data_IF_198173367370
#
_entry.id   IF_198173367370
#
_cell.length_a   1.000
_cell.length_b   1.000
_cell.length_c   1.000
_cell.angle_alpha   90.00
_cell.angle_beta   90.00
_cell.angle_gamma   90.00
#
_symmetry.space_group_name_H-M   'P 1'
#
loop_
_entity.id
_entity.type
_entity.pdbx_description
1 polymer ?
#
# COMPACT_ATOMS: atom_id res chain seq x y z
N UNK A 1 16.31 3.04 -5.73
CA UNK A 1 16.54 2.16 -6.87
C UNK A 1 17.84 1.94 -6.54
N UNK A 2 18.15 0.63 -6.27
CA UNK A 2 19.00 -0.13 -6.50
C UNK A 2 20.17 -0.38 -7.85
N UNK A 3 21.23 -0.27 -8.04
CA UNK A 3 21.85 -1.04 -9.08
C UNK A 3 21.27 -2.31 -10.01
N UNK A 4 20.47 -2.23 -10.56
CA UNK A 4 19.90 -3.19 -11.60
C UNK A 4 21.00 -4.11 -11.98
N UNK A 5 20.86 -5.81 -11.94
CA UNK A 5 21.60 -6.34 -13.02
C UNK A 5 21.02 -7.43 -14.26
N UNK A 6 21.04 -7.19 -15.28
CA UNK A 6 20.21 -7.66 -16.00
C UNK A 6 20.55 -9.37 -15.94
N UNK A 7 19.87 -10.33 -15.75
CA UNK A 7 19.47 -11.70 -16.00
C UNK A 7 18.58 -12.06 -16.87
N UNK A 8 19.67 -13.31 -17.72
CA UNK A 8 18.41 -13.94 -18.34
C UNK A 8 18.51 -15.92 -17.89
N UNK A 9 17.60 -16.11 -18.36
CA UNK A 9 16.50 -16.83 -17.84
C UNK A 9 15.68 -17.74 -18.17
N UNK A 10 15.67 -19.41 -18.62
CA UNK A 10 14.96 -20.07 -19.56
C UNK A 10 13.63 -20.69 -18.47
N UNK A 11 12.67 -19.84 -18.51
CA UNK A 11 11.27 -20.51 -18.10
C UNK A 11 10.42 -21.44 -18.83
N UNK A 12 9.50 -22.84 -18.15
CA UNK A 12 8.53 -22.80 -19.66
C UNK A 12 7.27 -21.84 -20.28
N UNK A 13 7.11 -22.50 -21.19
CA UNK A 13 5.97 -21.32 -22.05
C UNK A 13 4.69 -21.86 -20.63
N UNK A 14 3.96 -22.58 -19.64
CA UNK A 14 3.34 -22.39 -18.49
C UNK A 14 3.65 -21.18 -17.37
N UNK A 15 5.26 -20.94 -17.29
CA UNK A 15 5.51 -19.72 -16.78
C UNK A 15 5.16 -18.49 -17.18
N UNK A 16 5.99 -18.61 -18.65
CA UNK A 16 5.47 -16.94 -19.11
C UNK A 16 4.48 -16.86 -19.28
N UNK A 17 2.88 -17.64 -19.43
CA UNK A 17 2.26 -17.27 -19.47
C UNK A 17 0.93 -17.08 -18.34
N UNK A 18 1.58 -17.41 -16.77
CA UNK A 18 1.43 -17.12 -15.53
C UNK A 18 2.20 -15.55 -15.31
N UNK A 19 3.07 -15.65 -15.58
CA UNK A 19 4.22 -14.42 -15.15
C UNK A 19 3.21 -13.61 -16.19
N UNK A 20 2.95 -13.38 -17.24
CA UNK A 20 2.44 -12.44 -18.25
C UNK A 20 0.48 -12.03 -17.71
N UNK A 21 -0.05 -13.36 -16.90
CA UNK A 21 -1.72 -13.02 -16.45
C UNK A 21 -1.54 -12.20 -15.35
N UNK A 22 -0.14 -12.48 -14.51
CA UNK A 22 0.10 -12.08 -12.84
C UNK A 22 0.42 -10.13 -13.28
N UNK A 23 1.14 -9.97 -14.36
CA UNK A 23 1.25 -8.49 -14.73
C UNK A 23 0.55 -7.95 -14.93
N UNK A 24 -0.44 -8.61 -15.92
CA UNK A 24 -1.44 -7.68 -16.09
C UNK A 24 -2.38 -7.57 -15.18
N UNK A 25 -2.77 -8.57 -14.33
CA UNK A 25 -3.75 -8.32 -13.15
C UNK A 25 -2.89 -7.26 -12.48
N UNK A 26 -1.53 -7.05 -12.12
CA UNK A 26 -1.34 -6.37 -11.10
C UNK A 26 -0.85 -4.75 -11.53
N UNK A 27 -1.06 -4.54 -13.04
CA UNK A 27 -0.53 -3.59 -13.64
C UNK A 27 1.18 -2.90 -13.56
N UNK A 28 1.52 -4.16 -13.59
CA UNK A 28 3.26 -4.09 -13.29
C UNK A 28 3.69 -5.15 -14.14
N UNK A 29 4.91 -4.75 -14.44
CA UNK A 29 6.36 -5.11 -15.82
C UNK A 29 6.42 -6.77 -15.00
N UNK A 30 6.17 -7.59 -16.03
CA UNK A 30 6.93 -9.15 -15.84
C UNK A 30 8.28 -9.29 -14.94
N UNK A 31 8.99 -8.28 -15.04
CA UNK A 31 10.15 -8.11 -14.50
C UNK A 31 10.27 -7.43 -12.98
N UNK A 32 9.11 -7.08 -12.21
CA UNK A 32 8.65 -6.63 -11.50
C UNK A 32 8.12 -7.40 -10.72
N UNK A 33 7.16 -8.69 -11.33
CA UNK A 33 6.62 -9.81 -10.68
C UNK A 33 7.85 -10.61 -10.41
N UNK A 34 8.54 -10.94 -10.79
CA UNK A 34 9.89 -11.86 -10.71
C UNK A 34 10.62 -11.00 -9.81
N UNK A 35 10.93 -9.97 -9.58
CA UNK A 35 11.99 -9.33 -8.41
C UNK A 35 10.77 -9.53 -7.12
N UNK A 36 9.85 -9.45 -7.11
CA UNK A 36 9.01 -9.40 -5.86
C UNK A 36 8.76 -10.62 -5.11
N UNK A 37 8.92 -11.78 -6.08
CA UNK A 37 8.89 -13.29 -6.07
C UNK A 37 10.33 -13.83 -5.84
N UNK A 38 11.48 -13.33 -5.78
CA UNK A 38 12.83 -13.29 -5.52
C UNK A 38 13.02 -12.43 -4.22
N UNK A 39 12.36 -11.68 -3.61
CA UNK A 39 12.28 -10.80 -2.47
C UNK A 39 11.10 -11.48 -1.22
N UNK A 40 10.09 -11.78 -2.00
CA UNK A 40 9.50 -12.98 -1.26
C UNK A 40 9.92 -13.80 -0.39
N UNK A 41 11.15 -14.90 -1.85
CA UNK A 41 11.55 -16.30 -1.20
C UNK A 41 13.12 -16.18 -0.54
N UNK A 42 13.39 -14.65 -0.70
CA UNK A 42 14.65 -14.39 0.15
C UNK A 42 14.04 -13.93 1.50
N UNK A 43 12.87 -13.35 1.75
CA UNK A 43 12.68 -13.31 3.47
C UNK A 43 12.24 -14.38 3.85
N UNK A 44 11.88 -15.78 3.24
CA UNK A 44 11.42 -16.40 3.44
C UNK A 44 10.18 -17.22 3.56
N UNK A 45 9.47 -17.83 3.66
CA UNK A 45 7.95 -18.03 3.43
C UNK A 45 7.46 -17.85 4.68
N UNK A 46 7.68 -17.21 5.54
CA UNK A 46 7.46 -16.80 6.84
C UNK A 46 6.61 -15.45 7.66
N UNK A 47 5.90 -15.05 6.30
CA UNK A 47 4.60 -14.18 6.49
C UNK A 47 3.29 -14.52 5.75
N UNK A 48 2.90 -15.50 5.53
CA UNK A 48 1.27 -15.56 5.96
C UNK A 48 1.75 -14.21 6.42
N UNK A 49 0.56 -13.39 5.60
CA UNK A 49 0.14 -12.26 6.56
C UNK A 49 -1.05 -13.08 7.19
N UNK A 50 -0.70 -13.13 8.23
CA UNK A 50 -1.59 -13.82 9.06
C UNK A 50 -3.12 -12.58 9.49
N UNK A 51 -3.90 -13.08 8.79
CA UNK A 51 -5.20 -12.12 8.29
C UNK A 51 -6.05 -11.95 9.73
N UNK A 52 -5.44 -11.41 10.61
CA UNK A 52 -6.49 -11.36 11.64
C UNK A 52 -7.43 -10.70 11.48
N UNK A 53 -8.86 -11.74 11.66
CA UNK A 53 -10.01 -11.33 11.15
C UNK A 53 -10.67 -10.04 12.19
N UNK A 54 -10.00 -10.34 13.46
CA UNK A 54 -10.54 -9.11 14.71
C UNK A 54 -10.20 -7.68 13.95
N UNK A 55 -8.92 -7.78 13.50
CA UNK A 55 -8.02 -6.26 13.00
C UNK A 55 -9.25 -5.87 11.78
N UNK A 56 -9.70 -6.65 10.84
CA UNK A 56 -10.54 -6.26 10.37
C UNK A 56 -11.43 -5.95 10.24
N UNK A 57 -12.67 -6.77 11.55
CA UNK A 57 -13.69 -6.14 11.85
C UNK A 57 -13.54 -4.84 13.04
N UNK A 58 -12.46 -4.77 13.44
CA UNK A 58 -11.99 -3.20 14.20
C UNK A 58 -12.28 -2.45 13.00
N UNK A 59 -11.18 -1.99 12.19
CA UNK A 59 -11.40 -1.91 10.68
C UNK A 59 -12.44 -1.10 10.47
N UNK A 60 -13.69 -2.05 10.03
CA UNK A 60 -14.71 -1.73 9.68
C UNK A 60 -15.61 -0.89 10.71
N UNK A 61 -15.71 -1.56 11.88
CA UNK A 61 -16.28 -0.64 12.90
C UNK A 61 -16.13 0.83 13.10
N UNK A 62 -14.63 1.13 12.64
CA UNK A 62 -14.09 2.45 13.17
C UNK A 62 -14.59 3.20 11.41
N UNK A 63 -14.31 2.57 10.41
CA UNK A 63 -15.16 3.33 9.48
C UNK A 63 -16.45 3.48 9.44
N UNK A 64 -17.35 2.51 9.94
CA UNK A 64 -18.73 2.63 10.39
C UNK A 64 -19.23 4.26 11.64
N UNK A 65 -18.66 4.25 12.37
CA UNK A 65 -18.15 5.30 13.22
C UNK A 65 -18.20 6.60 12.44
N UNK A 66 -16.95 6.75 11.95
CA UNK A 66 -16.92 7.73 10.91
C UNK A 66 -17.97 8.00 10.06
N UNK A 67 -18.32 7.39 9.31
CA UNK A 67 -19.65 7.15 8.78
C UNK A 67 -21.02 7.40 9.39
N UNK A 68 -21.11 7.31 10.27
CA UNK A 68 -22.18 7.33 11.38
C UNK A 68 -22.15 9.22 11.59
N UNK A 69 -21.16 9.85 11.94
CA UNK A 69 -20.72 10.87 12.28
C UNK A 69 -20.69 12.23 10.96
N UNK A 70 -20.09 11.71 9.57
CA UNK A 70 -20.14 12.19 8.55
C UNK A 70 -21.76 12.47 7.85
N UNK A 71 -22.45 12.19 8.62
CA UNK A 71 -24.30 12.16 8.81
C UNK A 71 -24.49 13.40 8.59
N UNK A 72 -23.97 14.35 8.46
CA UNK A 72 -24.60 16.06 8.19
C UNK A 72 -24.32 16.48 6.65
N UNK A 73 -24.25 17.65 6.55
CA UNK A 73 -23.99 18.23 5.51
C UNK A 73 -22.82 18.24 4.76
N UNK A 74 -22.26 17.80 3.54
CA UNK A 74 -21.16 17.68 2.89
C UNK A 74 -20.19 19.10 3.22
N UNK A 75 -19.87 19.03 3.75
CA UNK A 75 -18.66 20.09 3.72
C UNK A 75 -17.04 20.10 2.81
N UNK A 76 -17.88 21.04 1.99
CA UNK A 76 -17.30 21.38 0.72
C UNK A 76 -15.71 22.16 1.58
N UNK A 77 -15.00 21.16 2.37
CA UNK A 77 -13.95 21.05 3.10
C UNK A 77 -12.51 21.12 1.84
N UNK A 78 -12.52 22.32 1.08
CA UNK A 78 -10.91 22.18 0.33
C UNK A 78 -9.91 22.27 1.57
N UNK A 79 -9.41 21.08 1.64
CA UNK A 79 -7.91 20.90 2.33
C UNK A 79 -6.91 21.03 1.30
N UNK A 80 -6.00 21.94 1.14
CA UNK A 80 -4.83 21.98 0.70
C UNK A 80 -3.18 20.86 1.46
N UNK A 81 -3.10 20.30 0.77
CA UNK A 81 -1.34 19.92 1.19
C UNK A 81 -0.72 20.50 2.50
N UNK A 82 -0.90 22.49 1.29
CA UNK A 82 -0.09 22.94 2.28
C UNK A 82 -0.67 23.32 3.82
N UNK A 83 -1.77 23.74 3.55
CA UNK A 83 -2.62 23.99 4.88
C UNK A 83 -2.74 22.90 6.33
N UNK A 84 -2.34 21.51 5.44
CA UNK A 84 -2.57 20.59 6.72
C UNK A 84 -1.27 20.87 7.46
N UNK A 85 0.10 20.96 6.63
CA UNK A 85 1.43 20.89 6.91
C UNK A 85 1.61 22.27 8.03
N UNK A 86 1.19 23.51 7.41
CA UNK A 86 1.26 24.77 8.05
C UNK A 86 0.21 24.76 9.45
N UNK A 87 -0.79 23.74 9.35
CA UNK A 87 -1.75 23.93 10.79
C UNK A 87 -0.64 22.62 11.67
N UNK A 88 -0.22 21.73 11.28
CA UNK A 88 0.31 20.88 12.39
C UNK A 88 2.09 21.71 12.70
N UNK A 89 3.00 22.30 11.95
CA UNK A 89 3.77 23.56 11.70
C UNK A 89 3.72 24.30 13.05
N UNK A 90 2.67 25.07 12.84
CA UNK A 90 1.95 26.01 13.92
C UNK A 90 1.49 25.93 14.94
N UNK A 91 1.18 24.80 15.24
CA UNK A 91 0.95 23.77 16.66
C UNK A 91 1.81 23.79 17.67
N UNK A 92 3.20 24.00 16.97
CA UNK A 92 4.89 23.70 17.72
C UNK A 92 5.22 25.06 18.04
N UNK A 93 4.77 26.25 17.35
CA UNK A 93 5.15 27.40 18.04
C UNK A 93 4.60 28.06 18.90
N UNK A 94 3.16 27.32 19.70
CA UNK A 94 2.98 27.73 20.61
C UNK A 94 3.06 27.22 22.12
N UNK A 95 4.63 27.36 22.42
CA UNK A 95 5.02 27.47 23.54
C UNK A 95 6.39 28.28 24.24
N UNK A 96 6.17 29.59 24.10
CA UNK A 96 6.88 30.43 24.80
C UNK A 96 6.98 29.72 26.21
N UNK A 97 7.99 30.13 27.36
CA UNK A 97 7.92 29.57 28.38
C UNK A 97 6.45 30.28 29.07
#
# INVERSE_FOLDING_TARGET
>A
MGKMVRKQIYIQDRQERLLRRIAESRGVSQAEVVRQAIEGQAIGQGRETETNPAAWEQALAFIETLHKRSAGEPRHQRWSREDLYADRLSGHDRNPD
#
